data_IF_280512232437
#
_entry.id   IF_280512232437
#
_cell.length_a   1.000
_cell.length_b   1.000
_cell.length_c   1.000
_cell.angle_alpha   90.00
_cell.angle_beta   90.00
_cell.angle_gamma   90.00
#
_symmetry.space_group_name_H-M   'P 1'
#
loop_
_entity.id
_entity.type
_entity.pdbx_description
1 polymer ?
#
# COMPACT_ATOMS: atom_id res chain seq x y z
N UNK A 1 -8.93 15.96 -32.08
CA UNK A 1 -7.90 15.92 -31.06
C UNK A 1 -8.38 15.96 -30.14
N UNK A 2 -8.39 14.18 -30.03
CA UNK A 2 -8.26 13.48 -29.05
C UNK A 2 -8.84 12.13 -29.61
N UNK A 3 -7.56 11.17 -29.19
CA UNK A 3 -6.94 9.95 -29.00
C UNK A 3 -5.64 9.22 -28.85
N UNK A 4 -5.36 9.73 -27.49
CA UNK A 4 -4.31 9.31 -26.91
C UNK A 4 -4.59 8.93 -25.20
N UNK A 5 -6.06 8.19 -25.02
CA UNK A 5 -6.44 7.72 -23.59
C UNK A 5 -6.70 6.40 -23.99
N UNK A 6 -7.08 6.02 -25.06
CA UNK A 6 -7.42 4.46 -24.73
C UNK A 6 -6.53 2.88 -24.90
N UNK A 7 -5.12 3.57 -25.45
CA UNK A 7 -4.12 2.48 -25.59
C UNK A 7 -3.67 1.78 -24.12
N UNK A 8 -4.09 3.08 -23.00
CA UNK A 8 -3.17 2.43 -21.45
C UNK A 8 -4.23 1.60 -20.51
N UNK A 9 -5.42 2.08 -20.53
CA UNK A 9 -6.24 0.98 -19.66
C UNK A 9 -6.17 -0.76 -19.91
N UNK A 10 -6.25 -1.01 -21.29
CA UNK A 10 -6.71 -2.24 -21.54
C UNK A 10 -4.91 -2.62 -21.18
N UNK A 11 -3.81 -1.96 -21.06
CA UNK A 11 -2.85 -2.82 -20.86
C UNK A 11 -2.51 -2.89 -19.44
N UNK A 12 -2.96 -1.66 -18.79
CA UNK A 12 -3.22 -1.86 -17.11
C UNK A 12 -3.97 -3.06 -16.39
N UNK A 13 -5.02 -3.28 -17.17
CA UNK A 13 -6.14 -4.32 -16.93
C UNK A 13 -5.57 -5.58 -17.53
N UNK A 14 -4.30 -5.67 -18.16
CA UNK A 14 -3.77 -6.95 -18.88
C UNK A 14 -2.98 -7.13 -17.26
N UNK A 15 -2.24 -6.37 -17.79
CA UNK A 15 -1.00 -6.48 -16.31
C UNK A 15 -1.31 -6.72 -14.94
N UNK A 16 -3.09 -6.11 -14.61
CA UNK A 16 -3.44 -6.71 -13.29
C UNK A 16 -3.78 -8.09 -12.90
N UNK A 17 -4.39 -8.57 -14.53
CA UNK A 17 -4.70 -9.50 -14.52
C UNK A 17 -3.77 -10.50 -14.67
N UNK A 18 -2.26 -10.73 -15.21
CA UNK A 18 -1.52 -11.33 -15.39
C UNK A 18 -0.72 -11.40 -13.88
N UNK A 19 -0.36 -9.87 -13.27
CA UNK A 19 -0.10 -10.65 -11.40
C UNK A 19 -0.97 -10.67 -11.11
N UNK A 20 -2.50 -11.20 -10.80
CA UNK A 20 -3.10 -11.85 -10.14
C UNK A 20 -3.16 -13.36 -10.48
N UNK A 21 -3.05 -13.93 -11.87
CA UNK A 21 -2.58 -14.98 -12.52
C UNK A 21 -1.61 -15.74 -11.25
N UNK A 22 -0.43 -14.69 -11.27
CA UNK A 22 1.13 -15.29 -10.70
C UNK A 22 0.34 -15.31 -8.99
N UNK A 23 -0.18 -14.52 -8.45
CA UNK A 23 -0.45 -14.77 -7.55
C UNK A 23 -1.91 -15.66 -7.09
N UNK A 24 -2.28 -16.53 -7.74
CA UNK A 24 -3.59 -17.50 -7.52
C UNK A 24 -2.57 -19.02 -8.23
N UNK A 25 -1.27 -18.51 -8.75
CA UNK A 25 -0.17 -19.66 -8.83
C UNK A 25 0.55 -19.97 -7.54
N UNK A 26 0.75 -19.26 -7.18
CA UNK A 26 0.99 -19.09 -5.76
C UNK A 26 0.71 -19.42 -4.16
N UNK A 27 -0.96 -19.24 -4.62
CA UNK A 27 -1.81 -19.94 -3.58
C UNK A 27 -3.08 -19.05 -3.64
N UNK A 28 -3.58 -18.42 -2.16
CA UNK A 28 -4.30 -16.76 -2.02
C UNK A 28 -4.33 -15.78 -2.13
N UNK A 29 -4.88 -15.45 -3.30
CA UNK A 29 -4.47 -14.11 -3.64
C UNK A 29 -5.23 -13.04 -3.30
N UNK A 30 -6.14 -13.43 -2.43
CA UNK A 30 -6.79 -12.41 -1.19
C UNK A 30 -6.90 -13.15 0.09
N UNK A 31 -5.81 -12.34 0.90
CA UNK A 31 -5.79 -13.37 2.28
C UNK A 31 -6.01 -12.19 3.37
N UNK A 32 -6.56 -12.97 4.03
CA UNK A 32 -7.75 -12.31 5.40
C UNK A 32 -6.96 -12.34 6.56
N UNK A 33 -5.86 -12.66 6.79
CA UNK A 33 -5.14 -12.67 7.71
C UNK A 33 -4.55 -11.60 8.52
N UNK A 34 -3.96 -10.46 7.43
CA UNK A 34 -3.34 -9.21 8.20
C UNK A 34 -4.47 -8.63 9.24
N UNK A 35 -3.87 -8.44 10.13
CA UNK A 35 -4.63 -7.30 11.64
C UNK A 35 -3.38 -6.44 11.24
N UNK A 36 -4.41 -5.09 11.34
CA UNK A 36 -3.50 -3.81 11.83
C UNK A 36 -3.30 -3.77 12.98
N UNK A 37 -2.28 -3.25 13.88
CA UNK A 37 -2.63 -2.43 15.00
C UNK A 37 -2.70 -0.88 15.60
N UNK A 38 -2.54 -0.54 14.35
CA UNK A 38 -2.58 1.23 14.27
C UNK A 38 -3.20 1.34 13.50
N UNK A 39 -3.74 2.86 13.67
CA UNK A 39 -4.43 3.89 12.15
C UNK A 39 -3.63 4.99 12.36
N UNK A 40 -3.25 5.26 11.02
CA UNK A 40 -2.43 6.02 10.28
C UNK A 40 -2.70 7.69 11.19
N UNK A 41 -4.14 7.79 11.31
CA UNK A 41 -4.37 9.02 12.43
C UNK A 41 -3.98 8.69 13.47
N UNK A 42 -3.86 7.69 14.10
CA UNK A 42 -3.19 8.12 15.91
C UNK A 42 -1.55 8.19 15.93
N UNK A 43 -1.05 7.09 14.61
CA UNK A 43 0.36 7.53 14.34
C UNK A 43 0.83 8.99 14.34
N UNK A 44 -0.13 9.47 13.20
CA UNK A 44 0.66 11.17 13.09
C UNK A 44 0.34 12.01 14.27
N UNK A 45 -1.19 11.55 15.26
CA UNK A 45 -1.16 12.42 16.17
C UNK A 45 -0.22 12.25 17.51
N UNK A 46 0.43 10.83 17.47
CA UNK A 46 1.42 9.97 18.75
C UNK A 46 2.74 11.51 18.24
N UNK A 47 3.23 11.02 16.78
CA UNK A 47 4.19 11.16 16.35
C UNK A 47 4.69 12.27 15.55
N UNK A 48 3.32 12.93 15.34
CA UNK A 48 4.28 13.93 14.26
C UNK A 48 4.89 15.25 14.98
N UNK A 49 4.53 15.23 16.47
CA UNK A 49 5.48 16.40 16.94
C UNK A 49 6.88 16.01 17.67
N UNK A 50 7.18 14.51 17.55
CA UNK A 50 8.55 14.25 18.08
C UNK A 50 9.57 14.44 17.02
N UNK A 51 11.10 15.01 17.39
CA UNK A 51 12.25 14.86 16.92
C UNK A 51 13.08 13.71 16.46
N UNK A 52 13.37 13.06 15.37
CA UNK A 52 13.94 12.80 14.35
C UNK A 52 15.22 11.45 15.75
N UNK A 53 15.44 12.06 16.55
CA UNK A 53 16.54 11.74 17.79
C UNK A 53 15.63 10.89 18.55
N UNK A 54 14.29 11.36 19.05
CA UNK A 54 13.40 10.46 20.12
C UNK A 54 12.62 9.67 19.39
N UNK A 55 12.73 9.46 18.14
CA UNK A 55 11.84 8.19 17.34
C UNK A 55 13.11 7.35 17.04
N UNK A 56 14.41 7.69 16.95
CA UNK A 56 15.10 6.76 16.66
C UNK A 56 15.65 5.88 18.14
N UNK A 57 15.07 6.85 19.40
CA UNK A 57 16.05 6.05 20.32
C UNK A 57 14.67 4.97 20.78
N UNK A 58 13.24 5.66 20.47
CA UNK A 58 12.27 4.81 21.02
C UNK A 58 11.82 3.32 20.03
N UNK A 59 12.55 3.47 18.87
CA UNK A 59 12.13 2.93 17.92
C UNK A 59 10.20 2.18 17.31
N UNK A 60 9.41 2.83 17.64
CA UNK A 60 8.05 2.47 17.40
C UNK A 60 7.89 1.84 16.73
N UNK A 61 7.56 0.31 17.11
CA UNK A 61 7.36 -1.12 15.85
C UNK A 61 5.51 -0.38 15.38
N UNK A 62 5.36 -0.29 14.10
CA UNK A 62 4.01 0.51 13.29
C UNK A 62 3.66 -1.32 12.66
N UNK A 63 2.31 -1.51 12.94
CA UNK A 63 1.27 -2.20 11.75
C UNK A 63 0.33 -1.74 11.25
N UNK A 64 0.22 -0.97 10.09
CA UNK A 64 -0.78 -0.36 9.27
C UNK A 64 -1.02 -0.96 8.17
N UNK A 65 -2.13 -0.95 7.51
CA UNK A 65 -2.88 -1.19 6.24
C UNK A 65 -3.60 0.10 5.69
N UNK A 66 -3.45 -0.14 3.93
CA UNK A 66 -4.35 0.97 3.37
C UNK A 66 -4.55 0.61 1.88
N UNK A 67 -5.06 1.95 0.68
CA UNK A 67 -4.82 1.95 -0.33
C UNK A 67 -3.63 2.51 -0.91
N UNK A 68 -2.71 1.59 -1.68
CA UNK A 68 -1.62 2.67 -2.64
C UNK A 68 -2.23 3.80 -3.15
N UNK A 69 -2.12 4.98 -3.15
CA UNK A 69 -2.34 6.09 -4.00
C UNK A 69 -1.28 6.79 -4.46
N UNK A 70 -0.47 6.27 -4.12
CA UNK A 70 0.78 6.81 -4.76
C UNK A 70 1.92 6.33 -4.38
N UNK A 71 3.03 5.82 -5.49
CA UNK A 71 3.87 5.13 -5.19
C UNK A 71 5.07 5.67 -6.89
N UNK A 72 5.99 6.14 -5.79
CA UNK A 72 7.43 7.07 -6.37
C UNK A 72 8.51 6.31 -6.03
#
# INVERSE_FOLDING_TARGET
MTDEKDLNDNDIIALRRSALEGLRKAGNPFPNDFRREHLASELVENYAGLAKEELEAELPAALVAGRIVLRR
#
